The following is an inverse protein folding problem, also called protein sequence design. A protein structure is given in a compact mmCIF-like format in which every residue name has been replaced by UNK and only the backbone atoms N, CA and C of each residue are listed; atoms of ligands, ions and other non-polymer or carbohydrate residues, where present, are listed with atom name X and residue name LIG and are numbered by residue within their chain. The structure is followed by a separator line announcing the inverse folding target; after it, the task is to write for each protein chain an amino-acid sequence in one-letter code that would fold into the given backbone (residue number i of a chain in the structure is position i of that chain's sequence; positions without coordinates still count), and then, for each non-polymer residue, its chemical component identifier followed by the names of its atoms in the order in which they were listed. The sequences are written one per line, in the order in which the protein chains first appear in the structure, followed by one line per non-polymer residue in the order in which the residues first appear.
data_IF_475863281389
#
_entry.id   IF_475863281389
#
_cell.length_a   1.000
_cell.length_b   1.000
_cell.length_c   1.000
_cell.angle_alpha   90.00
_cell.angle_beta   90.00
_cell.angle_gamma   90.00
#
_symmetry.space_group_name_H-M   'P 1'
#
loop_
_entity.id
_entity.type
_entity.pdbx_description
1 polymer ?
#
# COMPACT_ATOMS: atom_id res chain seq x y z
N UNK A 1 -10.14 12.41 -14.98
CA UNK A 1 -10.57 12.15 -13.79
C UNK A 1 -9.04 10.98 -13.34
N UNK A 2 -8.32 11.09 -12.33
CA UNK A 2 -7.72 9.84 -12.24
C UNK A 2 -7.84 8.71 -11.61
N UNK A 3 -7.91 7.36 -11.94
CA UNK A 3 -8.44 6.19 -11.34
C UNK A 3 -7.67 5.59 -10.89
N UNK A 4 -7.31 5.23 -9.43
CA UNK A 4 -6.44 4.37 -8.42
C UNK A 4 -6.63 3.08 -9.62
N UNK A 5 -5.41 2.31 -9.56
CA UNK A 5 -5.11 0.83 -10.18
C UNK A 5 -3.73 0.75 -9.23
N UNK A 6 -3.66 -0.20 -8.84
CA UNK A 6 -2.31 -1.38 -8.22
C UNK A 6 -1.27 -1.31 -9.40
N UNK A 7 -0.22 -1.30 -9.46
CA UNK A 7 0.71 -1.03 -10.77
C UNK A 7 1.40 -2.28 -10.80
N UNK A 8 2.00 -2.84 -11.52
CA UNK A 8 3.19 -3.64 -11.69
C UNK A 8 4.53 -2.97 -11.66
N UNK A 9 5.03 -4.43 -10.76
CA UNK A 9 6.52 -3.72 -10.45
C UNK A 9 6.85 -2.87 -9.74
N UNK A 10 6.10 -2.15 -9.06
CA UNK A 10 5.85 -1.04 -7.86
C UNK A 10 6.43 -1.63 -6.64
N UNK A 11 5.43 -2.01 -6.14
CA UNK A 11 5.80 -2.92 -4.60
C UNK A 11 5.93 -2.00 -3.66
N UNK A 12 5.70 -0.99 -3.77
CA UNK A 12 6.40 0.33 -2.82
C UNK A 12 5.24 -0.32 -1.38
N UNK A 13 3.40 -0.28 -1.02
CA UNK A 13 3.12 -0.95 -0.24
C UNK A 13 3.47 -2.61 0.47
N UNK A 14 4.06 -2.88 0.12
CA UNK A 14 4.88 -4.18 0.37
C UNK A 14 5.91 -3.70 1.59
N UNK A 15 5.70 -2.60 1.50
CA UNK A 15 7.12 -2.48 2.76
C UNK A 15 6.66 -1.77 4.14
N UNK A 16 6.67 -2.38 4.57
CA UNK A 16 5.70 -2.42 6.06
C UNK A 16 6.63 -2.00 7.44
N UNK A 17 7.42 -1.87 7.22
CA UNK A 17 8.20 -1.07 8.28
C UNK A 17 7.25 -0.13 9.16
N UNK A 18 7.68 -1.19 11.18
CA UNK A 18 6.47 -0.66 11.58
C UNK A 18 7.01 0.39 12.47
N UNK A 19 8.66 0.80 12.31
CA UNK A 19 9.57 2.07 13.17
C UNK A 19 8.26 3.48 12.15
N UNK A 20 8.40 3.14 10.84
CA UNK A 20 7.67 4.10 9.87
C UNK A 20 5.91 4.52 9.68
N UNK A 21 5.44 3.66 11.14
CA UNK A 21 4.07 3.60 11.16
C UNK A 21 3.70 3.31 12.45
N UNK A 22 4.35 4.28 13.40
CA UNK A 22 3.57 4.54 14.61
C UNK A 22 2.33 4.64 15.08
N UNK A 23 1.37 4.39 14.21
CA UNK A 23 0.02 4.51 14.60
C UNK A 23 -0.93 3.75 13.56
N UNK A 24 -0.50 2.52 13.79
CA UNK A 24 -0.82 1.02 13.11
C UNK A 24 -1.92 0.43 13.74
N UNK A 25 -2.08 0.68 15.28
CA UNK A 25 -2.77 0.83 16.24
C UNK A 25 -4.50 1.00 16.40
N UNK A 26 -4.41 2.86 15.65
CA UNK A 26 -5.07 3.34 15.18
C UNK A 26 -6.26 2.88 14.46
N UNK A 27 -5.89 2.34 13.32
CA UNK A 27 -6.66 2.08 12.12
C UNK A 27 -6.51 0.10 12.37
N UNK A 28 -5.97 -0.17 12.94
CA UNK A 28 -5.65 -2.04 12.45
C UNK A 28 -6.64 -2.82 14.17
N UNK A 29 -7.13 -3.44 13.65
CA UNK A 29 -7.48 -4.16 14.99
C UNK A 29 -6.59 -4.71 15.39
N UNK A 30 -6.45 -5.17 17.01
CA UNK A 30 -5.48 -6.19 17.05
C UNK A 30 -5.10 -7.58 16.95
N UNK A 31 -5.77 -8.05 16.04
CA UNK A 31 -5.85 -9.29 15.07
C UNK A 31 -5.20 -9.11 13.99
N UNK A 32 -5.41 -7.74 13.27
CA UNK A 32 -5.08 -7.33 11.80
C UNK A 32 -3.71 -7.04 12.37
N UNK A 33 -3.46 -5.98 13.58
CA UNK A 33 -2.28 -5.60 13.58
C UNK A 33 -1.20 -6.82 14.13
N UNK A 34 -1.63 -8.04 14.60
CA UNK A 34 -0.99 -9.57 14.91
C UNK A 34 -0.68 -9.77 13.74
N UNK A 35 -1.46 -9.84 12.61
CA UNK A 35 -1.11 -10.79 11.40
C UNK A 35 -0.42 -9.20 10.54
N UNK A 36 -0.45 -7.81 11.02
CA UNK A 36 0.32 -7.29 9.95
C UNK A 36 1.92 -7.79 10.46
N UNK A 37 2.08 -7.75 11.29
CA UNK A 37 3.47 -7.71 12.31
C UNK A 37 4.52 -9.17 11.83
N UNK A 38 3.19 -10.63 11.64
CA UNK A 38 3.85 -11.61 11.16
C UNK A 38 4.22 -11.31 9.76
N UNK A 39 3.82 -10.39 9.24
CA UNK A 39 3.94 -10.45 7.65
C UNK A 39 5.47 -9.54 7.34
N UNK A 40 5.81 -9.00 8.48
CA UNK A 40 6.89 -8.19 8.26
C UNK A 40 8.26 -8.89 8.71
N UNK A 41 8.86 -8.56 7.28
CA UNK A 41 10.40 -9.65 7.31
C UNK A 41 11.64 -8.87 7.39
N UNK A 42 12.88 -9.11 6.74
CA UNK A 42 13.96 -8.52 7.16
C UNK A 42 13.81 -7.33 6.04
N UNK A 43 14.60 -6.40 6.57
CA UNK A 43 14.39 -4.67 6.17
C UNK A 43 13.02 -4.36 5.93
N UNK A 44 12.30 -4.34 7.05
CA UNK A 44 10.74 -4.25 6.91
C UNK A 44 9.78 -4.53 5.88
N UNK A 45 10.71 -5.64 5.10
CA UNK A 45 9.42 -5.93 3.85
C UNK A 45 8.45 -7.05 3.90
N UNK A 46 7.42 -6.89 3.28
CA UNK A 46 6.09 -7.98 3.81
C UNK A 46 7.37 -9.31 2.99
N UNK A 47 6.89 -10.63 3.87
CA UNK A 47 7.80 -11.84 3.24
C UNK A 47 7.21 -11.94 2.14
N UNK A 48 5.60 -11.85 2.02
CA UNK A 48 5.04 -12.54 0.41
C UNK A 48 5.40 -11.50 -0.48
N UNK A 49 6.29 -10.70 -0.58
CA UNK A 49 6.94 -9.61 -1.41
C UNK A 49 7.92 -10.46 -2.46
N UNK A 50 7.71 -10.88 -4.00
CA UNK A 50 8.84 -10.99 -4.44
C UNK A 50 9.34 -10.22 -4.96
N UNK A 51 10.76 -10.21 -4.49
CA UNK A 51 11.89 -8.99 -4.69
C UNK A 51 12.49 -8.82 -6.88
N UNK A 52 12.12 -9.93 -7.21
CA UNK A 52 12.53 -10.20 -8.40
C UNK A 52 11.73 -9.60 -9.51
N UNK A 53 10.12 -10.13 -9.22
CA UNK A 53 9.04 -9.70 -10.01
C UNK A 53 8.32 -8.25 -9.35
N UNK A 54 8.48 -7.72 -8.38
CA UNK A 54 7.88 -6.56 -7.54
C UNK A 54 6.45 -6.90 -7.61
N UNK A 55 5.92 -8.14 -7.12
CA UNK A 55 4.49 -8.39 -6.88
C UNK A 55 4.23 -8.98 -5.22
N UNK A 56 3.79 -9.28 -4.86
CA UNK A 56 2.68 -9.74 -4.05
C UNK A 56 2.66 -10.99 -4.36
N UNK A 57 3.15 -11.97 -3.89
CA UNK A 57 2.96 -13.54 -4.29
C UNK A 57 1.00 -14.10 -3.73
N UNK A 58 0.40 -13.28 -2.39
CA UNK A 58 -0.72 -13.69 -1.99
C UNK A 58 -1.41 -12.39 -2.41
N UNK A 59 -1.46 -11.77 -3.70
CA UNK A 59 -2.11 -10.63 -4.27
C UNK A 59 -3.88 -10.71 -3.94
N UNK A 60 -4.48 -11.99 -4.80
CA UNK A 60 -5.59 -12.27 -4.41
C UNK A 60 -5.93 -12.70 -3.16
N UNK A 61 -5.05 -13.29 -2.03
CA UNK A 61 -5.32 -13.95 -0.76
C UNK A 61 -4.86 -12.64 0.19
N UNK A 62 -4.82 -11.32 -0.40
CA UNK A 62 -4.07 -10.23 0.56
C UNK A 62 -5.40 -10.30 1.93
N UNK A 63 -4.38 -9.92 3.08
CA UNK A 63 -5.47 -9.69 4.59
C UNK A 63 -5.98 -7.94 3.86
N UNK A 64 -7.23 -7.86 4.66
CA UNK A 64 -8.13 -6.14 4.39
C UNK A 64 -7.49 -5.38 4.73
N UNK A 65 -6.35 -5.18 5.44
CA UNK A 65 -5.37 -3.77 5.03
C UNK A 65 -4.40 -3.56 4.39
N UNK A 66 -4.09 -4.88 3.47
CA UNK A 66 -3.59 -4.47 2.18
C UNK A 66 -4.29 -4.13 0.99
N UNK A 67 -5.65 -4.51 1.28
CA UNK A 67 -6.68 -4.26 -0.22
C UNK A 67 -7.10 -2.84 0.01
N UNK A 68 -7.05 -2.03 -1.18
CA UNK A 68 -7.57 -0.46 -1.43
C UNK A 68 -9.15 -1.02 -1.98
N UNK A 69 -9.65 -0.56 -0.72
CA UNK A 69 -11.43 -0.90 -1.42
C UNK A 69 -11.88 0.56 -0.80
N UNK A 70 -13.00 0.17 -1.04
CA UNK A 70 -14.01 1.53 -0.53
C UNK A 70 -14.73 1.31 1.24
N UNK A 71 -14.75 -0.22 0.95
CA UNK A 71 -15.15 -0.41 2.51
C UNK A 71 -14.37 -0.37 3.53
N UNK A 72 -13.31 -0.94 3.04
CA UNK A 72 -11.71 -1.01 3.87
C UNK A 72 -11.55 0.26 4.00
N UNK A 73 -10.96 0.99 3.09
CA UNK A 73 -10.84 2.30 3.68
C UNK A 73 -11.89 3.98 4.50
N UNK A 74 -13.21 3.15 3.97
CA UNK A 74 -14.03 3.57 4.94
C UNK A 74 -13.63 3.33 6.63
N UNK A 75 -13.52 2.07 6.56
CA UNK A 75 -13.27 1.61 8.22
C UNK A 75 -11.98 2.30 8.82
N UNK A 76 -10.68 1.97 7.48
CA UNK A 76 -9.43 2.67 8.63
C UNK A 76 -9.72 3.79 8.77
N UNK A 77 -10.33 4.65 7.52
CA UNK A 77 -9.73 6.24 7.71
C UNK A 77 -10.63 7.20 7.69
N UNK A 78 -12.45 6.58 7.51
CA UNK A 78 -13.09 7.12 7.10
C UNK A 78 -13.37 7.74 6.47
N UNK A 79 -12.58 7.23 4.90
CA UNK A 79 -12.84 8.32 3.72
C UNK A 79 -14.28 7.29 2.97
N UNK A 80 -15.02 8.77 2.19
CA UNK A 80 -16.13 8.16 1.45
C UNK A 80 -15.71 7.69 0.34
N UNK A 81 -16.41 6.48 -0.69
CA UNK A 81 -16.42 5.94 -1.69
C UNK A 81 -15.21 6.78 -2.84
N UNK A 82 -16.59 7.97 -2.81
CA UNK A 82 -16.07 9.02 -4.22
C UNK A 82 -14.50 9.65 -3.66
N UNK A 83 -14.14 9.69 -2.69
CA UNK A 83 -12.69 10.35 -2.33
C UNK A 83 -11.63 9.32 -2.57
N UNK A 84 -12.03 8.19 -2.37
CA UNK A 84 -11.26 6.83 -2.60
C UNK A 84 -10.12 6.98 -3.82
N UNK A 85 -10.28 7.56 -4.78
CA UNK A 85 -9.18 7.51 -5.90
C UNK A 85 -8.48 8.17 -5.20
N UNK A 86 -8.81 9.79 -5.45
CA UNK A 86 -7.78 10.94 -5.01
C UNK A 86 -6.63 10.43 -3.89
N UNK A 87 -7.43 10.19 -2.80
CA UNK A 87 -7.07 9.48 -1.56
C UNK A 87 -6.09 8.60 -1.68
N UNK A 88 -5.88 7.47 -2.53
CA UNK A 88 -5.64 6.06 -2.71
C UNK A 88 -4.42 6.70 -3.53
N UNK A 89 -4.60 7.40 -4.01
CA UNK A 89 -3.54 7.78 -5.08
C UNK A 89 -2.05 8.98 -4.42
N UNK A 90 -2.91 9.39 -3.83
CA UNK A 90 -1.62 10.45 -2.73
C UNK A 90 -1.02 9.75 -1.91
N UNK A 91 -1.80 8.45 -1.36
CA UNK A 91 -0.95 7.76 -0.21
C UNK A 91 -0.60 6.70 -1.21
N UNK A 92 -0.46 6.11 -2.34
CA UNK A 92 0.35 5.66 -3.08
C UNK A 92 1.86 6.32 -3.77
N UNK A 93 1.57 7.43 -3.75
CA UNK A 93 3.00 8.79 -4.64
C UNK A 93 3.57 8.82 -2.70
N UNK A 94 3.29 9.06 -2.01
CA UNK A 94 3.57 9.04 -0.51
C UNK A 94 5.13 7.43 -0.50
N UNK A 95 3.99 6.57 -0.12
CA UNK A 95 4.84 5.51 -0.07
C UNK A 95 5.65 4.97 -1.26
N UNK A 96 5.54 5.62 -2.58
CA UNK A 96 6.22 4.91 -3.27
C UNK A 96 7.40 6.44 -3.04
N UNK A 97 7.54 7.58 -3.05
CA UNK A 97 7.95 8.39 -3.11
C UNK A 97 9.35 8.29 -1.38
N UNK A 98 9.05 7.59 -0.71
CA UNK A 98 9.63 6.86 0.58
C UNK A 98 10.22 5.62 0.19
N UNK A 99 10.38 5.40 -0.15
CA UNK A 99 10.40 3.45 -0.46
C UNK A 99 11.58 3.76 -2.08
N UNK A 100 11.28 4.70 -2.70
CA UNK A 100 12.17 4.40 -4.32
C UNK A 100 12.20 5.80 -4.49
N UNK A 101 12.03 6.93 -3.79
CA UNK A 101 11.86 8.53 -4.23
C UNK A 101 11.09 8.79 -5.21
N UNK A 102 11.10 9.99 -5.22
CA UNK A 102 10.15 11.40 -6.02
C UNK A 102 10.33 11.11 -7.27
N UNK A 103 11.35 10.95 -7.74
CA UNK A 103 11.78 10.83 -9.35
C UNK A 103 11.79 9.15 -9.67
N UNK A 104 11.50 8.10 -9.12
CA UNK A 104 11.77 7.16 -9.15
C UNK A 104 10.97 6.06 -10.26
N UNK A 105 11.36 5.04 -11.25
CA UNK A 105 10.34 4.75 -12.27
C UNK A 105 9.23 4.16 -11.83
N UNK A 106 9.21 4.06 -10.53
CA UNK A 106 7.76 3.10 -9.92
C UNK A 106 7.03 4.72 -10.00
N UNK A 107 7.45 5.71 -9.53
CA UNK A 107 6.78 7.04 -9.50
C UNK A 107 5.97 7.25 -10.83
N UNK A 108 7.15 7.43 -11.82
CA UNK A 108 6.59 7.75 -13.11
C UNK A 108 5.88 6.60 -13.69
N UNK A 109 5.83 5.77 -13.32
CA UNK A 109 4.82 4.71 -13.94
C UNK A 109 3.48 4.79 -13.60
N UNK A 110 4.00 4.88 -11.83
CA UNK A 110 2.36 5.03 -11.19
C UNK A 110 1.58 6.06 -11.75
N UNK A 111 1.81 7.07 -12.20
CA UNK A 111 1.41 8.66 -12.35
C UNK A 111 0.55 8.03 -13.71
N UNK A 112 1.66 7.55 -14.87
CA UNK A 112 1.16 7.65 -16.03
C UNK A 112 -0.17 6.29 -16.47
N UNK A 113 -0.01 5.58 -15.13
CA UNK A 113 -1.05 4.22 -15.04
C UNK A 113 -2.32 4.81 -14.78
N UNK A 114 -2.51 5.88 -13.90
CA UNK A 114 -3.40 6.45 -12.74
C UNK A 114 -4.18 7.47 -13.80
N UNK A 115 -2.99 8.30 -14.74
CA UNK A 115 -3.66 9.20 -15.99
C UNK A 115 -2.99 10.63 -14.54
N UNK A 116 -2.17 10.45 -14.48
CA UNK A 116 -1.32 12.19 -13.69
C UNK A 116 -0.63 12.32 -14.98
#
# INVERSE_FOLDING_TARGET
MATWLCVKQCGACCHLEPAERPELEQYLSPQELELYLSMVGEGGWCVNFDHATRQCRIYQDRPRFCRVAADVFGDMFGIEPTELNDFAIDCCREQISAVYGDRSLEMLRFNREVGI
#
